data_IF_682192442823
#
_entry.id   IF_682192442823
#
_cell.length_a   1.000
_cell.length_b   1.000
_cell.length_c   1.000
_cell.angle_alpha   90.00
_cell.angle_beta   90.00
_cell.angle_gamma   90.00
#
_symmetry.space_group_name_H-M   'P 1'
#
loop_
_entity.id
_entity.type
_entity.pdbx_description
1 polymer ?
#
# COMPACT_ATOMS: atom_id res chain seq x y z
N UNK A 1 -35.15 2.00 -49.32
CA UNK A 1 -35.55 2.99 -48.65
C UNK A 1 -35.60 2.36 -46.70
N UNK A 2 -35.05 1.47 -46.66
CA UNK A 2 -32.98 2.24 -45.88
C UNK A 2 -33.46 3.06 -44.45
N UNK A 3 -33.81 2.76 -43.39
CA UNK A 3 -33.08 2.98 -42.25
C UNK A 3 -32.14 2.36 -41.47
N UNK A 4 -30.99 1.92 -41.61
CA UNK A 4 -30.02 1.55 -40.63
C UNK A 4 -29.98 1.47 -39.15
N UNK A 5 -29.97 0.54 -38.04
CA UNK A 5 -29.04 -0.11 -37.47
C UNK A 5 -28.30 1.37 -36.59
N UNK A 6 -28.78 1.16 -35.65
CA UNK A 6 -27.53 0.45 -34.60
C UNK A 6 -28.49 0.39 -33.09
N UNK A 7 -27.99 -0.91 -32.83
CA UNK A 7 -28.26 -1.03 -31.59
C UNK A 7 -27.25 -0.36 -30.17
N UNK A 8 -27.83 0.09 -29.05
CA UNK A 8 -27.30 0.47 -28.12
C UNK A 8 -26.31 -0.59 -27.00
N UNK A 9 -24.94 -1.43 -27.95
CA UNK A 9 -23.93 -1.88 -27.04
C UNK A 9 -22.90 -0.79 -26.95
N UNK A 10 -23.71 0.12 -26.08
CA UNK A 10 -22.79 0.70 -25.00
C UNK A 10 -21.61 0.24 -23.72
N UNK A 11 -21.00 -0.58 -24.19
CA UNK A 11 -20.58 -1.10 -23.21
C UNK A 11 -19.78 0.60 -22.32
N UNK A 12 -20.28 0.83 -21.35
CA UNK A 12 -19.62 1.78 -20.60
C UNK A 12 -18.15 1.24 -20.24
N UNK A 13 -17.63 1.95 -20.97
CA UNK A 13 -15.81 1.82 -20.29
C UNK A 13 -16.11 1.69 -19.02
N UNK A 14 -15.50 0.65 -18.37
CA UNK A 14 -15.27 0.54 -16.83
C UNK A 14 -14.41 1.63 -15.99
N UNK A 15 -15.28 2.41 -15.26
CA UNK A 15 -14.52 3.62 -14.63
C UNK A 15 -13.36 2.71 -13.88
N UNK A 16 -12.21 2.82 -14.18
CA UNK A 16 -10.84 2.20 -13.49
C UNK A 16 -11.30 2.40 -11.37
N UNK A 17 -11.14 1.40 -10.98
CA UNK A 17 -11.58 1.86 -9.68
C UNK A 17 -10.52 2.98 -8.91
N UNK A 18 -10.28 3.96 -8.64
CA UNK A 18 -9.61 4.67 -7.80
C UNK A 18 -8.70 4.59 -7.25
N UNK A 19 -8.89 3.91 -6.43
CA UNK A 19 -8.15 3.26 -4.87
C UNK A 19 -6.86 2.10 -5.68
N UNK A 20 -7.19 1.50 -7.26
CA UNK A 20 -6.45 0.53 -8.06
C UNK A 20 -5.46 1.33 -9.22
N UNK A 21 -5.78 2.96 -9.14
CA UNK A 21 -5.13 3.83 -10.15
C UNK A 21 -3.55 3.81 -9.58
N UNK A 22 -2.32 3.80 -10.60
CA UNK A 22 -1.11 4.39 -10.17
C UNK A 22 -1.27 5.63 -9.62
N UNK A 23 0.18 6.37 -8.85
CA UNK A 23 0.02 7.49 -7.83
C UNK A 23 1.57 7.57 -7.99
N UNK A 24 1.81 8.63 -8.57
CA UNK A 24 3.14 9.26 -8.11
C UNK A 24 3.53 9.97 -7.14
N UNK A 25 4.14 9.44 -6.45
CA UNK A 25 4.40 10.21 -4.81
C UNK A 25 6.16 10.35 -4.40
N UNK A 26 6.43 11.46 -4.90
CA UNK A 26 7.87 12.02 -5.29
C UNK A 26 8.40 11.23 -6.48
N UNK A 27 9.65 10.92 -5.38
CA UNK A 27 10.06 10.03 -6.47
C UNK A 27 9.46 8.57 -6.63
N UNK A 28 8.85 7.97 -6.07
CA UNK A 28 8.69 6.30 -6.27
C UNK A 28 7.45 6.89 -7.16
N UNK A 29 6.98 5.57 -7.90
CA UNK A 29 5.94 5.56 -8.42
C UNK A 29 5.35 4.03 -8.24
N UNK A 30 3.75 4.14 -7.12
CA UNK A 30 3.04 3.53 -6.66
C UNK A 30 2.26 2.79 -7.81
N UNK A 31 1.79 1.31 -7.86
CA UNK A 31 1.35 1.17 -8.95
C UNK A 31 -0.58 0.86 -8.18
N UNK A 32 -0.64 1.05 -7.29
CA UNK A 32 -1.89 1.17 -6.43
C UNK A 32 -1.94 2.39 -5.22
N UNK A 33 -3.13 3.03 -4.46
CA UNK A 33 -3.08 3.65 -3.51
C UNK A 33 -3.12 3.23 -1.71
N UNK A 34 -3.36 1.72 -2.04
CA UNK A 34 -3.29 1.33 -0.60
C UNK A 34 -2.23 0.81 0.17
N UNK A 35 -2.12 1.24 1.40
CA UNK A 35 -1.14 1.62 2.02
C UNK A 35 -0.80 1.02 3.38
N UNK A 36 0.48 0.24 3.93
CA UNK A 36 0.09 -0.15 5.19
C UNK A 36 0.52 0.70 5.75
N UNK A 37 -0.43 1.32 6.75
CA UNK A 37 -0.11 1.57 8.07
C UNK A 37 1.15 1.54 8.83
N UNK A 38 1.68 2.59 10.05
CA UNK A 38 2.35 2.15 10.82
C UNK A 38 1.71 1.64 11.82
N UNK A 39 2.41 0.88 12.64
CA UNK A 39 1.56 -0.20 13.59
C UNK A 39 2.67 -0.92 14.36
N UNK A 40 2.71 -0.35 15.42
CA UNK A 40 4.01 -0.16 16.41
C UNK A 40 3.08 -2.22 17.29
N UNK A 41 4.36 -3.06 16.81
CA UNK A 41 4.18 -4.58 17.23
C UNK A 41 4.38 -5.49 18.67
N UNK A 42 5.98 -4.08 19.10
CA UNK A 42 6.26 -5.04 20.69
C UNK A 42 6.98 -6.03 19.66
N UNK A 43 7.70 -6.70 18.89
CA UNK A 43 8.24 -8.00 18.56
C UNK A 43 9.54 -7.46 18.11
N UNK A 44 10.12 -6.34 18.23
CA UNK A 44 11.51 -5.91 18.10
C UNK A 44 12.18 -6.06 19.78
N UNK A 45 12.97 -6.72 20.03
CA UNK A 45 13.92 -7.30 21.15
C UNK A 45 14.74 -6.14 21.26
N UNK A 46 15.18 -5.37 22.82
CA UNK A 46 16.47 -4.36 22.40
C UNK A 46 16.40 -3.64 21.52
N UNK A 47 14.76 -3.00 20.81
CA UNK A 47 15.05 -2.07 19.69
C UNK A 47 15.16 -2.90 18.46
N UNK A 48 16.37 -4.03 18.45
CA UNK A 48 16.39 -4.41 17.07
C UNK A 48 15.26 -5.49 16.30
N UNK A 49 14.71 -5.33 15.09
CA UNK A 49 14.04 -6.45 14.30
C UNK A 49 14.21 -7.63 14.24
N UNK A 50 13.21 -8.44 14.63
CA UNK A 50 13.80 -10.25 14.57
C UNK A 50 13.04 -10.85 13.31
N UNK A 51 13.31 -11.92 12.85
CA UNK A 51 13.23 -12.72 11.95
C UNK A 51 11.71 -12.21 11.57
N UNK A 52 10.44 -12.37 12.82
CA UNK A 52 9.19 -12.19 12.23
C UNK A 52 8.91 -10.89 11.83
N UNK A 53 9.87 -10.10 12.04
CA UNK A 53 9.93 -8.71 11.09
C UNK A 53 9.89 -8.46 9.61
N UNK A 54 10.47 -9.90 9.36
CA UNK A 54 11.03 -9.87 8.00
C UNK A 54 9.74 -10.74 7.38
N UNK A 55 9.05 -11.90 7.75
CA UNK A 55 8.03 -12.71 7.82
C UNK A 55 6.35 -11.35 7.69
N UNK A 56 6.60 -10.55 8.48
CA UNK A 56 5.35 -9.82 8.43
C UNK A 56 5.42 -8.65 7.25
N UNK A 57 6.97 -7.93 6.84
CA UNK A 57 6.58 -7.15 5.79
C UNK A 57 6.74 -7.75 4.50
N UNK A 58 6.92 -8.77 4.66
CA UNK A 58 7.26 -9.59 3.19
C UNK A 58 5.70 -10.62 2.95
N UNK A 59 4.69 -10.92 3.91
CA UNK A 59 3.41 -11.42 3.41
C UNK A 59 2.69 -9.53 3.47
N UNK A 60 2.71 -8.41 3.72
CA UNK A 60 2.21 -7.31 3.13
C UNK A 60 2.48 -6.63 1.88
N UNK A 61 3.85 -7.20 1.34
CA UNK A 61 4.35 -6.70 -0.12
C UNK A 61 3.57 -6.55 -0.75
N UNK A 62 3.62 -5.58 -1.65
CA UNK A 62 2.79 -5.77 -3.22
C UNK A 62 3.34 -4.73 -3.98
N UNK A 63 3.62 -5.81 -5.61
CA UNK A 63 4.65 -4.95 -6.53
C UNK A 63 4.23 -3.20 -6.66
N UNK A 64 5.13 -2.43 -6.34
CA UNK A 64 4.56 -1.23 -6.53
C UNK A 64 3.74 -0.43 -5.23
N UNK A 65 3.94 -1.18 -3.90
CA UNK A 65 2.98 -0.85 -2.68
C UNK A 65 3.69 0.19 -2.29
N UNK A 66 3.63 0.69 -1.14
CA UNK A 66 4.16 1.63 0.29
C UNK A 66 3.61 0.86 1.21
N UNK A 67 4.58 0.31 2.29
CA UNK A 67 4.60 0.23 3.82
C UNK A 67 5.59 1.13 4.51
N UNK A 68 4.54 2.02 5.45
CA UNK A 68 5.23 2.48 6.54
C UNK A 68 5.71 1.63 7.52
N UNK A 69 6.66 1.36 8.11
CA UNK A 69 7.34 0.77 9.21
C UNK A 69 6.71 1.00 10.49
N UNK A 70 6.32 0.22 11.79
CA UNK A 70 6.39 0.30 12.81
C UNK A 70 7.44 1.40 13.48
N UNK A 71 6.92 2.30 14.48
CA UNK A 71 7.39 3.11 15.33
C UNK A 71 8.54 2.80 15.60
N UNK A 72 9.65 3.39 15.17
CA UNK A 72 11.20 3.15 15.78
C UNK A 72 11.91 4.09 16.64
N UNK A 73 13.16 3.83 17.39
CA UNK A 73 12.90 4.90 18.46
C UNK A 73 14.11 5.68 17.61
N UNK A 74 14.48 6.26 17.91
CA UNK A 74 15.63 7.20 17.28
C UNK A 74 16.69 7.38 18.18
N UNK A 75 16.21 7.25 19.28
CA UNK A 75 17.69 7.32 20.73
C UNK A 75 17.02 6.70 21.75
N UNK A 76 17.79 6.58 22.75
CA UNK A 76 17.57 5.33 23.57
C UNK A 76 16.12 6.30 24.98
N UNK A 77 15.99 7.55 24.44
CA UNK A 77 14.98 8.40 25.35
C UNK A 77 13.85 8.54 24.42
N UNK A 78 13.68 8.05 23.49
CA UNK A 78 12.35 7.87 22.91
C UNK A 78 11.59 7.19 22.81
N UNK A 79 12.02 6.04 23.41
CA UNK A 79 10.96 4.95 23.97
C UNK A 79 10.03 5.39 24.73
N UNK A 80 8.64 5.12 24.90
CA UNK A 80 7.54 5.81 25.48
C UNK A 80 7.10 4.73 26.92
N UNK A 81 7.55 3.06 26.27
CA UNK A 81 7.29 2.79 27.18
C UNK A 81 8.41 1.68 27.48
N UNK A 82 8.21 0.51 28.61
CA UNK A 82 8.88 -0.07 28.78
C UNK A 82 8.41 -1.96 28.94
#
# INVERSE_FOLDING_TARGET
MDDKVQGQNGVSAETPIPLLRPYKLGKFQLSHRIVLAPLTRQRSWNNVPQPPAILHYSQRTSKGGLLIAEATGVSDTAEGYL
#
